data_IF_074110468382
#
_entry.id   IF_074110468382
#
_cell.length_a   1.000
_cell.length_b   1.000
_cell.length_c   1.000
_cell.angle_alpha   90.00
_cell.angle_beta   90.00
_cell.angle_gamma   90.00
#
_symmetry.space_group_name_H-M   'P 1'
#
loop_
_entity.id
_entity.type
_entity.pdbx_description
1 polymer ?
#
# COMPACT_ATOMS: atom_id res chain seq x y z
N UNK A 1 -9.46 -17.12 6.17
CA UNK A 1 -8.83 -17.40 7.56
C UNK A 1 -8.93 -15.76 8.84
N UNK A 2 -9.18 -15.71 9.30
CA UNK A 2 -8.86 -14.48 10.57
C UNK A 2 -8.16 -15.49 11.84
N UNK A 3 -6.57 -15.85 12.03
CA UNK A 3 -6.14 -16.16 12.61
C UNK A 3 -5.79 -15.11 14.17
N UNK A 4 -5.81 -14.14 14.27
CA UNK A 4 -6.13 -12.90 15.52
C UNK A 4 -6.31 -13.24 16.72
N UNK A 5 -6.32 -13.67 17.47
CA UNK A 5 -7.08 -13.52 18.60
C UNK A 5 -7.55 -12.71 18.73
N UNK A 6 -9.26 -12.80 19.44
CA UNK A 6 -10.18 -11.99 19.74
C UNK A 6 -10.86 -11.48 18.40
N UNK A 7 -10.54 -11.41 17.15
CA UNK A 7 -10.97 -11.28 16.08
C UNK A 7 -11.96 -11.60 15.47
N UNK A 8 -13.44 -11.63 15.94
CA UNK A 8 -14.80 -12.44 15.42
C UNK A 8 -15.22 -11.61 13.89
N UNK A 9 -15.54 -11.25 13.60
CA UNK A 9 -15.95 -9.74 12.66
C UNK A 9 -15.97 -11.02 11.45
N UNK A 10 -15.10 -11.36 10.85
CA UNK A 10 -14.88 -12.31 9.83
C UNK A 10 -15.84 -13.57 10.08
N UNK A 11 -15.88 -13.85 10.91
CA UNK A 11 -16.61 -15.32 11.62
C UNK A 11 -18.11 -14.99 11.56
N UNK A 12 -18.45 -13.83 11.90
CA UNK A 12 -19.79 -13.23 12.03
C UNK A 12 -19.92 -13.04 10.75
N UNK A 13 -19.29 -12.52 9.75
CA UNK A 13 -19.78 -12.03 8.32
C UNK A 13 -20.31 -13.59 8.02
N UNK A 14 -19.19 -14.28 7.96
CA UNK A 14 -19.49 -15.85 7.17
C UNK A 14 -20.62 -16.24 7.25
N UNK A 15 -21.04 -16.00 8.74
CA UNK A 15 -22.05 -17.00 9.27
C UNK A 15 -23.12 -16.20 9.01
N UNK A 16 -23.74 -15.74 8.51
CA UNK A 16 -24.98 -14.49 8.54
C UNK A 16 -24.97 -14.13 7.34
N UNK A 17 -23.86 -13.52 6.13
CA UNK A 17 -23.66 -12.91 4.86
C UNK A 17 -22.98 -13.99 3.72
N UNK A 18 -23.27 -15.68 4.38
CA UNK A 18 -22.34 -16.28 3.41
C UNK A 18 -22.93 -15.98 2.16
N UNK A 19 -24.01 -15.85 1.61
CA UNK A 19 -24.64 -15.35 -0.21
C UNK A 19 -23.81 -14.18 -0.07
N UNK A 20 -23.90 -13.27 0.73
CA UNK A 20 -23.41 -12.42 -0.29
C UNK A 20 -21.76 -11.74 -0.28
N UNK A 21 -20.80 -12.89 -0.06
CA UNK A 21 -19.52 -13.34 0.41
C UNK A 21 -19.55 -14.09 -1.00
N UNK A 22 -20.52 -14.36 -1.24
CA UNK A 22 -20.46 -15.68 -2.87
C UNK A 22 -20.43 -15.17 -3.72
N UNK A 23 -21.37 -14.61 -3.71
CA UNK A 23 -22.19 -13.57 -5.18
C UNK A 23 -20.26 -12.79 -4.99
N UNK A 24 -19.63 -12.05 -4.48
CA UNK A 24 -18.19 -11.32 -4.55
C UNK A 24 -17.54 -11.94 -4.87
N UNK A 25 -17.29 -13.62 -4.59
CA UNK A 25 -16.55 -14.42 -4.82
C UNK A 25 -16.84 -14.49 -6.85
N UNK A 26 -18.24 -14.79 -7.06
CA UNK A 26 -18.49 -14.76 -8.60
C UNK A 26 -17.92 -13.62 -8.99
N UNK A 27 -18.22 -12.83 -8.37
CA UNK A 27 -17.61 -11.01 -9.52
C UNK A 27 -16.32 -11.43 -9.73
N UNK A 28 -15.63 -11.83 -8.53
CA UNK A 28 -13.92 -12.11 -8.65
C UNK A 28 -13.26 -12.77 -9.72
N UNK A 29 -14.01 -14.02 -9.64
CA UNK A 29 -14.04 -15.36 -10.69
C UNK A 29 -14.35 -14.71 -12.16
N UNK A 30 -14.95 -14.27 -12.06
CA UNK A 30 -15.36 -13.39 -13.69
C UNK A 30 -14.46 -12.09 -14.29
N UNK A 31 -14.18 -11.50 -13.65
CA UNK A 31 -12.82 -10.09 -13.35
C UNK A 31 -11.73 -11.16 -13.58
N UNK A 32 -11.43 -11.80 -13.35
CA UNK A 32 -9.78 -12.27 -13.46
C UNK A 32 -10.47 -13.39 -14.36
N UNK A 33 -11.30 -14.17 -14.57
CA UNK A 33 -11.17 -14.96 -15.90
C UNK A 33 -10.75 -16.52 -14.92
N UNK A 34 -10.74 -16.68 -13.85
CA UNK A 34 -10.16 -17.66 -13.12
C UNK A 34 -11.72 -19.11 -12.30
N UNK A 35 -11.27 -20.20 -12.88
CA UNK A 35 -12.38 -20.81 -12.43
C UNK A 35 -12.47 -21.43 -11.12
N UNK A 36 -11.18 -21.65 -10.36
CA UNK A 36 -10.73 -22.33 -8.96
C UNK A 36 -10.67 -21.45 -8.22
N UNK A 37 -12.04 -21.39 -7.16
CA UNK A 37 -11.39 -20.93 -6.08
C UNK A 37 -11.02 -21.44 -4.30
N UNK A 38 -10.24 -20.97 -3.37
CA UNK A 38 -10.59 -22.27 -2.57
C UNK A 38 -10.37 -20.70 -1.51
N UNK A 39 -11.70 -21.06 -0.39
CA UNK A 39 -11.92 -20.25 1.11
C UNK A 39 -11.20 -20.75 2.12
N UNK A 40 -10.23 -20.55 2.80
CA UNK A 40 -9.68 -21.00 3.93
C UNK A 40 -10.56 -20.69 5.07
N UNK A 41 -10.97 -21.43 5.88
CA UNK A 41 -11.72 -21.29 7.28
C UNK A 41 -11.05 -22.34 8.57
N UNK A 42 -10.87 -21.39 9.39
CA UNK A 42 -10.21 -22.19 10.73
C UNK A 42 -11.21 -23.16 11.27
N UNK A 43 -10.34 -24.27 11.45
CA UNK A 43 -11.49 -25.74 11.94
C UNK A 43 -12.41 -25.30 13.43
N UNK A 44 -11.78 -24.71 14.07
CA UNK A 44 -12.92 -24.02 15.29
C UNK A 44 -13.60 -22.56 15.03
N UNK A 45 -14.00 -22.85 13.73
CA UNK A 45 -15.03 -22.12 13.16
C UNK A 45 -16.47 -23.08 12.18
N UNK A 46 -16.97 -24.03 13.01
CA UNK A 46 -17.45 -24.96 12.32
C UNK A 46 -19.31 -23.89 11.88
N UNK A 47 -19.46 -23.33 12.30
CA UNK A 47 -20.72 -22.46 11.96
C UNK A 47 -20.39 -21.67 10.74
N UNK A 48 -19.37 -21.17 10.74
CA UNK A 48 -19.00 -20.49 9.24
C UNK A 48 -18.40 -21.37 7.88
N UNK A 49 -18.07 -22.63 8.52
CA UNK A 49 -18.08 -23.31 7.21
C UNK A 49 -19.00 -24.17 6.63
N UNK A 50 -19.78 -24.59 7.29
CA UNK A 50 -21.32 -24.79 7.40
C UNK A 50 -22.13 -23.82 6.29
N UNK A 51 -21.98 -22.90 6.62
CA UNK A 51 -22.75 -21.72 6.27
C UNK A 51 -22.44 -21.28 4.98
N UNK A 52 -20.89 -21.44 4.74
CA UNK A 52 -20.51 -21.33 3.42
C UNK A 52 -20.50 -22.24 2.56
N UNK A 53 -20.36 -23.18 2.67
CA UNK A 53 -20.39 -24.76 2.40
C UNK A 53 -22.02 -24.34 1.33
N UNK A 54 -23.18 -24.34 2.37
CA UNK A 54 -24.46 -24.01 2.09
C UNK A 54 -24.72 -22.93 0.98
N UNK A 55 -23.66 -21.57 1.28
CA UNK A 55 -24.21 -20.63 0.15
C UNK A 55 -23.25 -21.61 -1.13
N UNK A 56 -21.99 -22.00 -1.54
CA UNK A 56 -21.77 -22.28 -2.28
C UNK A 56 -22.64 -23.51 -2.82
N UNK A 57 -23.01 -24.02 -2.36
CA UNK A 57 -23.94 -25.50 -3.50
C UNK A 57 -25.00 -24.69 -3.78
N UNK A 58 -26.19 -23.90 -2.45
CA UNK A 58 -26.78 -22.83 -3.39
C UNK A 58 -26.59 -22.00 -4.95
N UNK A 59 -25.73 -21.37 -4.53
CA UNK A 59 -25.08 -21.01 -6.34
C UNK A 59 -25.08 -21.06 -7.14
N UNK A 60 -25.05 -22.83 -6.83
CA UNK A 60 -23.74 -23.47 -7.83
C UNK A 60 -22.98 -23.61 -8.57
N UNK A 61 -22.00 -22.84 -7.48
CA UNK A 61 -20.13 -23.11 -7.62
C UNK A 61 -19.08 -23.95 -7.24
N UNK A 62 -19.77 -25.08 -8.31
CA UNK A 62 -18.91 -26.43 -7.95
C UNK A 62 -17.10 -26.62 -7.83
N UNK A 63 -17.19 -25.24 -8.52
CA UNK A 63 -15.18 -24.85 -8.57
C UNK A 63 -14.73 -24.12 -7.92
N UNK A 64 -15.85 -23.69 -6.60
CA UNK A 64 -15.28 -22.67 -5.29
C UNK A 64 -15.42 -23.85 -4.09
N UNK A 65 -14.38 -24.37 -3.98
CA UNK A 65 -13.84 -25.25 -2.33
C UNK A 65 -13.50 -24.38 -1.24
N UNK A 66 -14.62 -24.74 -0.39
CA UNK A 66 -14.30 -24.53 1.42
C UNK A 66 -13.50 -25.55 1.93
N UNK A 67 -12.26 -25.17 2.30
CA UNK A 67 -11.51 -25.53 3.14
C UNK A 67 -11.39 -25.16 4.54
N UNK A 68 -11.18 -26.26 5.36
CA UNK A 68 -11.12 -26.64 6.87
C UNK A 68 -9.52 -25.77 6.89
N UNK A 69 -8.55 -24.95 7.79
CA UNK A 69 -7.32 -25.26 7.89
C UNK A 69 -7.44 -25.18 9.23
N UNK A 70 -6.19 -25.87 9.81
CA UNK A 70 -5.81 -25.78 11.20
C UNK A 70 -5.78 -24.23 12.04
N UNK A 71 -6.67 -23.97 13.07
CA UNK A 71 -6.05 -22.76 14.04
C UNK A 71 -4.91 -22.91 14.45
N UNK A 72 -3.98 -22.24 13.82
CA UNK A 72 -2.79 -21.84 14.25
C UNK A 72 -2.50 -20.60 13.53
N UNK A 73 -1.67 -19.98 14.64
CA UNK A 73 -1.55 -18.56 14.19
C UNK A 73 0.01 -18.14 13.92
N UNK A 74 -0.04 -17.58 12.50
CA UNK A 74 -0.54 -17.16 11.62
C UNK A 74 -0.87 -17.19 10.22
N UNK A 75 -1.60 -18.38 10.28
CA UNK A 75 -2.30 -19.33 9.03
C UNK A 75 -3.06 -18.20 8.26
N UNK A 76 -3.43 -17.31 8.75
CA UNK A 76 -4.17 -15.87 8.64
C UNK A 76 -3.69 -14.95 6.92
N UNK A 77 -1.82 -15.26 7.60
CA UNK A 77 -1.68 -14.29 6.72
C UNK A 77 -1.45 -14.69 4.95
N UNK A 78 -1.41 -13.75 4.15
CA UNK A 78 -1.39 -14.14 2.86
C UNK A 78 -0.46 -14.72 2.33
N UNK A 79 0.70 -15.27 2.45
CA UNK A 79 1.56 -15.92 1.90
C UNK A 79 1.58 -17.24 2.47
N UNK A 80 1.48 -16.90 4.23
CA UNK A 80 0.71 -18.48 4.74
C UNK A 80 -0.40 -19.09 4.48
N UNK A 81 -1.41 -18.57 4.26
CA UNK A 81 -2.48 -18.96 3.54
C UNK A 81 -2.43 -19.65 2.50
N UNK A 82 -1.34 -19.33 1.53
CA UNK A 82 -1.60 -19.46 0.01
C UNK A 82 -0.43 -20.90 0.03
N UNK A 83 -0.13 -20.87 1.22
CA UNK A 83 1.13 -21.90 0.93
C UNK A 83 0.15 -23.46 1.51
N UNK A 84 -0.63 -23.08 2.26
CA UNK A 84 -1.55 -24.14 3.42
C UNK A 84 -2.35 -24.70 2.37
N UNK A 85 -3.13 -23.19 1.72
CA UNK A 85 -4.44 -24.21 0.51
C UNK A 85 -3.45 -24.75 -1.10
N UNK A 86 -2.75 -24.50 -1.28
CA UNK A 86 -2.26 -24.88 -2.51
C UNK A 86 -0.41 -25.50 -2.89
N UNK A 87 0.10 -25.42 -1.50
CA UNK A 87 1.74 -25.92 -1.59
C UNK A 87 2.48 -25.00 -2.18
N UNK A 88 2.11 -24.20 -2.45
CA UNK A 88 2.89 -23.14 -3.52
C UNK A 88 3.64 -21.82 -2.91
N UNK A 89 4.51 -21.61 -2.68
CA UNK A 89 5.07 -20.38 -2.20
C UNK A 89 5.51 -18.73 -2.92
N UNK A 90 5.08 -17.97 -2.49
CA UNK A 90 5.08 -16.89 -3.04
C UNK A 90 6.55 -16.50 -3.03
N UNK A 91 7.63 -16.23 -3.92
CA UNK A 91 8.57 -15.62 -4.10
C UNK A 91 9.47 -14.55 -2.91
N UNK A 92 10.36 -14.48 -2.46
CA UNK A 92 11.10 -13.47 -1.81
C UNK A 92 11.31 -12.72 -2.63
N UNK A 93 10.46 -11.41 -1.70
CA UNK A 93 10.37 -9.92 -3.43
C UNK A 93 9.17 -9.68 -4.09
N UNK A 94 8.34 -10.87 -3.87
CA UNK A 94 7.35 -10.88 -4.81
C UNK A 94 5.74 -10.81 -4.32
N UNK A 95 4.93 -11.22 -5.29
CA UNK A 95 3.45 -10.93 -5.04
C UNK A 95 2.94 -12.08 -4.95
N UNK A 96 1.84 -12.54 -4.70
CA UNK A 96 0.97 -13.79 -4.90
C UNK A 96 0.62 -13.76 -6.64
N UNK A 97 0.70 -12.79 -7.52
CA UNK A 97 0.12 -12.54 -8.65
C UNK A 97 1.47 -13.23 -9.46
N UNK A 98 2.25 -13.31 -8.92
CA UNK A 98 3.65 -14.20 -9.84
C UNK A 98 3.50 -15.26 -9.65
N UNK A 99 3.11 -16.00 -8.98
CA UNK A 99 2.22 -17.18 -9.26
C UNK A 99 0.88 -17.77 -9.98
N UNK A 100 0.19 -17.08 -10.43
CA UNK A 100 -1.10 -16.93 -10.63
C UNK A 100 -2.46 -16.77 -9.32
N UNK A 101 -1.81 -16.19 -8.54
CA UNK A 101 -2.98 -16.35 -7.35
C UNK A 101 -2.86 -14.65 -7.22
N UNK A 102 -4.42 -14.54 -6.61
CA UNK A 102 -4.89 -13.44 -5.65
C UNK A 102 -6.06 -13.80 -4.61
N UNK A 103 -5.19 -13.33 -3.35
CA UNK A 103 -6.01 -13.72 -2.17
C UNK A 103 -6.43 -12.46 -1.71
N UNK A 104 -8.25 -12.82 -1.44
CA UNK A 104 -9.26 -11.37 -0.61
C UNK A 104 -9.40 -11.69 0.35
N UNK A 105 -9.54 -11.18 1.69
CA UNK A 105 -10.64 -11.23 2.81
C UNK A 105 -11.95 -11.42 2.81
N UNK A 106 -12.87 -12.23 3.41
CA UNK A 106 -14.00 -12.22 2.91
C UNK A 106 -15.16 -10.88 2.91
N UNK A 107 -14.70 -10.29 4.05
CA UNK A 107 -15.27 -9.10 4.04
C UNK A 107 -14.88 -7.86 2.66
N UNK A 108 -13.88 -7.94 1.89
CA UNK A 108 -13.28 -7.44 0.77
C UNK A 108 -14.45 -8.08 -0.32
N UNK A 109 -14.74 -9.68 -0.30
CA UNK A 109 -15.48 -10.20 -1.39
C UNK A 109 -17.32 -9.37 -1.09
N UNK A 110 -17.44 -9.89 0.01
CA UNK A 110 -18.83 -8.98 0.37
C UNK A 110 -18.80 -7.21 0.12
N UNK A 111 -17.91 -6.51 -0.01
CA UNK A 111 -18.04 -5.22 -0.03
C UNK A 111 -17.82 -5.30 -1.80
N UNK A 112 -17.24 -6.35 -2.63
CA UNK A 112 -17.10 -6.35 -3.47
C UNK A 112 -18.78 -6.63 -4.28
N UNK A 113 -19.63 -7.31 -3.84
CA UNK A 113 -20.97 -7.60 -4.06
C UNK A 113 -22.00 -7.01 -4.01
N UNK A 114 -22.09 -5.55 -2.75
CA UNK A 114 -22.24 -4.89 -2.68
C UNK A 114 -21.81 -3.25 -3.56
N UNK A 115 -20.90 -3.42 -3.75
CA UNK A 115 -20.34 -2.27 -4.79
C UNK A 115 -21.19 -2.46 -5.84
N UNK A 116 -20.78 -3.57 -6.71
CA UNK A 116 -21.62 -4.03 -7.78
C UNK A 116 -22.74 -4.20 -8.53
N UNK A 117 -24.00 -4.98 -6.89
CA UNK A 117 -24.76 -5.38 -7.17
C UNK A 117 -25.96 -4.15 -6.70
N UNK A 118 -24.98 -3.41 -6.04
CA UNK A 118 -26.54 -2.93 -5.05
C UNK A 118 -25.71 -0.89 -5.16
N UNK A 119 -24.28 -0.96 -5.81
CA UNK A 119 -24.37 0.64 -6.22
C UNK A 119 -24.22 1.21 -4.84
N UNK A 120 -23.74 0.38 -3.53
CA UNK A 120 -23.30 0.91 -2.56
C UNK A 120 -21.67 0.84 -2.18
N UNK A 121 -21.10 1.88 -1.97
CA UNK A 121 -19.69 2.20 -1.74
C UNK A 121 -19.32 1.64 -0.53
N UNK A 122 -17.68 1.64 -0.07
CA UNK A 122 -17.27 0.80 0.97
C UNK A 122 -17.34 1.82 2.23
N UNK A 123 -18.19 2.36 2.55
CA UNK A 123 -18.37 3.16 3.60
C UNK A 123 -18.48 2.88 5.60
N UNK A 124 -19.11 1.47 5.24
CA UNK A 124 -18.81 0.76 6.43
C UNK A 124 -17.85 -0.64 7.10
N UNK A 125 -17.70 -0.92 7.84
CA UNK A 125 -17.21 -2.05 8.21
C UNK A 125 -17.87 -3.06 9.58
N UNK A 126 -17.92 -4.01 9.54
CA UNK A 126 -17.82 -5.17 10.67
C UNK A 126 -16.67 -4.91 11.22
N UNK A 127 -16.73 -4.57 13.08
CA UNK A 127 -15.37 -4.48 13.82
C UNK A 127 -16.55 -5.13 14.94
N UNK A 128 -14.64 -5.82 15.66
CA UNK A 128 -15.35 -6.54 16.76
C UNK A 128 -14.95 -5.23 17.82
N UNK A 129 -15.98 -5.42 19.07
CA UNK A 129 -15.05 -4.92 20.24
C UNK A 129 -14.85 -5.76 21.16
N UNK A 130 -13.85 -5.90 22.04
CA UNK A 130 -13.80 -6.87 22.77
C UNK A 130 -12.73 -6.75 23.67
N UNK A 131 -12.68 -7.51 24.79
CA UNK A 131 -11.96 -8.02 25.54
C UNK A 131 -12.57 -7.58 27.03
N UNK A 132 -11.54 -8.02 28.60
CA UNK A 132 -12.64 -8.42 29.68
C UNK A 132 -12.43 -6.81 30.34
N UNK A 133 -11.95 -5.82 29.49
CA UNK A 133 -12.32 -4.05 29.68
C UNK A 133 -13.49 -3.78 28.87
N UNK A 134 -14.23 -4.26 28.54
CA UNK A 134 -15.52 -4.30 27.69
C UNK A 134 -16.77 -4.66 28.00
N UNK A 135 -17.70 -3.82 28.66
CA UNK A 135 -19.52 -4.63 29.43
C UNK A 135 -19.90 -5.76 28.31
N UNK A 136 -19.97 -5.24 27.09
CA UNK A 136 -20.77 -6.55 26.34
C UNK A 136 -19.82 -6.30 25.05
N UNK A 137 -19.41 -7.02 25.20
CA UNK A 137 -18.52 -7.96 23.41
C UNK A 137 -19.24 -7.65 22.63
N UNK A 138 -18.92 -7.21 21.59
CA UNK A 138 -20.33 -8.05 20.39
C UNK A 138 -19.22 -7.21 18.88
N UNK A 139 -19.97 -7.52 17.85
CA UNK A 139 -19.69 -7.06 16.47
C UNK A 139 -20.23 -5.93 16.09
N UNK A 140 -19.81 -4.82 15.49
CA UNK A 140 -21.01 -3.64 15.17
C UNK A 140 -20.29 -3.50 14.24
N UNK A 141 -21.70 -3.45 13.16
CA UNK A 141 -21.45 -2.51 11.95
C UNK A 141 -21.12 -1.04 11.91
N UNK A 142 -20.46 -0.73 11.65
CA UNK A 142 -19.91 0.85 11.93
C UNK A 142 -19.71 1.40 10.37
N UNK A 143 -20.01 2.77 10.66
CA UNK A 143 -19.31 3.65 9.45
C UNK A 143 -17.88 4.13 9.69
N UNK A 144 -17.25 4.01 8.57
CA UNK A 144 -15.82 4.59 8.35
C UNK A 144 -15.79 6.45 8.65
N UNK A 145 -15.31 6.49 9.51
CA UNK A 145 -14.74 8.06 10.49
C UNK A 145 -15.76 8.23 12.16
N UNK A 146 -16.11 7.11 12.51
CA UNK A 146 -17.07 6.82 13.65
C UNK A 146 -16.20 7.21 14.47
N UNK A 147 -16.15 7.77 15.59
CA UNK A 147 -15.07 7.99 16.51
C UNK A 147 -15.25 6.29 17.82
N UNK A 148 -14.30 6.00 17.76
CA UNK A 148 -13.69 4.70 18.43
C UNK A 148 -14.27 4.68 19.75
N UNK A 149 -14.45 5.99 20.41
CA UNK A 149 -14.95 5.68 21.88
C UNK A 149 -16.92 5.79 21.58
N UNK A 150 -17.50 6.27 20.29
CA UNK A 150 -18.67 5.71 20.13
C UNK A 150 -19.22 4.22 20.30
N UNK A 151 -18.08 3.49 19.35
CA UNK A 151 -18.45 1.96 19.20
C UNK A 151 -17.93 1.34 20.84
N UNK A 152 -17.07 2.02 21.37
CA UNK A 152 -17.08 1.48 22.74
C UNK A 152 -18.55 1.76 23.47
N UNK A 153 -18.51 2.93 23.48
CA UNK A 153 -20.19 3.15 24.15
C UNK A 153 -21.13 2.22 23.73
N UNK A 154 -21.51 1.84 23.15
CA UNK A 154 -22.55 1.25 22.01
C UNK A 154 -22.10 -0.79 22.82
N UNK A 155 -21.16 -0.94 22.92
CA UNK A 155 -20.57 -1.96 23.39
C UNK A 155 -20.51 -2.13 25.16
N UNK A 156 -21.33 -1.19 25.22
CA UNK A 156 -22.09 -1.00 26.90
C UNK A 156 -21.13 0.20 27.78
N UNK A 157 -19.63 0.19 27.11
CA UNK A 157 -18.88 0.69 27.74
C UNK A 157 -17.37 0.24 28.27
N UNK A 158 -16.77 1.07 28.97
CA UNK A 158 -15.45 0.38 29.74
C UNK A 158 -15.80 0.12 31.40
N UNK A 159 -15.23 -0.84 31.70
CA UNK A 159 -15.90 -1.67 33.22
C UNK A 159 -14.08 -0.99 34.06
N UNK A 160 -13.62 -0.56 33.48
CA UNK A 160 -12.25 -0.11 34.22
C UNK A 160 -11.17 -1.28 34.54
N UNK A 161 -11.38 -1.93 34.14
CA UNK A 161 -10.00 -3.53 34.15
C UNK A 161 -9.40 -3.32 33.02
N UNK A 162 -9.36 -2.64 31.88
CA UNK A 162 -8.21 -2.09 30.77
C UNK A 162 -7.82 -1.22 31.22
N UNK A 163 -6.19 -0.77 30.96
CA UNK A 163 -5.59 0.36 31.08
C UNK A 163 -5.34 0.76 29.76
N UNK A 164 -5.30 -0.07 28.49
CA UNK A 164 -5.27 0.46 27.42
C UNK A 164 -6.54 -0.30 26.40
N UNK A 165 -6.25 0.36 25.08
CA UNK A 165 -7.28 0.63 24.00
C UNK A 165 -6.11 0.27 23.02
N UNK A 166 -6.04 -0.80 22.04
CA UNK A 166 -5.35 -1.77 21.14
C UNK A 166 -6.16 -1.27 19.85
N UNK A 167 -5.64 -1.35 18.84
CA UNK A 167 -6.76 -1.30 17.42
C UNK A 167 -6.15 -2.46 16.88
N UNK A 168 -6.96 -3.72 16.45
CA UNK A 168 -6.37 -4.64 16.04
C UNK A 168 -6.36 -5.76 17.19
N UNK A 169 -5.87 -6.81 16.56
CA UNK A 169 -5.64 -7.67 18.03
C UNK A 169 -4.28 -7.85 18.55
N UNK A 170 -4.46 -8.77 19.67
CA UNK A 170 -2.99 -8.50 20.72
C UNK A 170 -1.39 -8.91 19.90
N UNK A 171 -1.78 -9.17 18.96
CA UNK A 171 -0.63 -9.59 17.58
C UNK A 171 -0.05 -8.34 17.36
N UNK A 172 -0.58 -8.39 16.17
CA UNK A 172 -0.45 -7.09 15.09
C UNK A 172 -0.76 -6.01 15.55
N UNK A 173 -1.85 -5.93 16.62
CA UNK A 173 -2.41 -4.50 16.99
C UNK A 173 -1.44 -3.57 17.42
N UNK A 174 -1.93 -2.39 17.68
CA UNK A 174 -1.17 -1.15 18.02
C UNK A 174 -1.83 -0.45 19.53
N UNK A 175 -1.22 -0.07 20.61
CA UNK A 175 -2.00 0.74 21.20
C UNK A 175 -2.28 2.27 21.27
N UNK A 176 -3.61 2.69 21.03
CA UNK A 176 -4.00 3.90 20.84
C UNK A 176 -3.59 4.64 22.36
N UNK A 177 -3.88 5.84 22.11
CA UNK A 177 -3.28 7.01 23.09
C UNK A 177 -4.71 7.67 23.60
N UNK A 178 -5.47 7.69 22.34
CA UNK A 178 -6.59 8.33 22.60
C UNK A 178 -7.96 7.44 21.96
N UNK A 179 -9.30 7.06 22.47
CA UNK A 179 -10.55 6.90 22.00
C UNK A 179 -11.29 8.28 20.97
N UNK A 180 -10.73 8.82 20.59
CA UNK A 180 -11.31 10.51 20.04
C UNK A 180 -11.18 10.03 18.49
N UNK A 181 -9.99 9.14 17.88
CA UNK A 181 -9.54 8.84 16.74
C UNK A 181 -10.89 8.33 16.06
N UNK A 182 -11.18 8.11 14.68
CA UNK A 182 -11.86 8.01 13.98
C UNK A 182 -11.58 6.24 13.51
N UNK A 183 -12.63 5.80 13.32
CA UNK A 183 -12.47 4.03 12.79
C UNK A 183 -11.86 4.42 11.53
N UNK A 184 -10.96 3.29 10.97
CA UNK A 184 -10.91 3.93 9.41
C UNK A 184 -11.19 2.49 8.93
N UNK A 185 -10.61 2.71 7.43
CA UNK A 185 -11.28 1.20 6.65
C UNK A 185 -10.68 0.21 6.57
N UNK A 186 -9.37 0.10 7.16
CA UNK A 186 -8.56 -1.30 8.11
C UNK A 186 -8.77 -1.52 8.92
N UNK A 187 -9.93 -1.05 9.87
CA UNK A 187 -9.86 -1.55 11.32
C UNK A 187 -11.13 -2.30 11.29
N UNK A 188 -10.60 -3.53 11.84
CA UNK A 188 -11.57 -4.80 12.06
C UNK A 188 -11.56 -5.29 13.63
N UNK A 189 -11.01 -4.85 14.77
CA UNK A 189 -11.22 -4.93 16.06
C UNK A 189 -10.73 -3.63 17.00
N UNK A 190 -11.16 -3.22 17.94
CA UNK A 190 -11.08 -2.51 19.15
C UNK A 190 -10.93 -3.66 20.38
N UNK A 191 -9.52 -3.63 20.77
CA UNK A 191 -9.60 -4.76 22.15
C UNK A 191 -8.91 -3.70 23.24
N UNK A 192 -10.06 -3.93 24.04
CA UNK A 192 -9.79 -3.70 25.44
C UNK A 192 -9.20 -4.85 26.62
N UNK A 193 -7.77 -4.93 26.80
CA UNK A 193 -7.69 -6.38 27.06
C UNK A 193 -7.56 -5.84 28.88
N UNK A 194 -7.69 -6.86 29.42
CA UNK A 194 -7.30 -6.79 31.21
C UNK A 194 -5.28 -7.17 31.30
N UNK A 195 -5.08 -6.77 32.18
CA UNK A 195 -3.68 -7.12 32.39
C UNK A 195 -3.32 -8.39 32.53
N UNK A 196 -4.29 -9.60 32.44
CA UNK A 196 -4.43 -10.94 32.49
C UNK A 196 -4.49 -11.42 30.90
N UNK A 197 -5.51 -10.81 30.14
CA UNK A 197 -5.08 -11.26 28.86
C UNK A 197 -4.22 -10.59 27.98
N UNK A 198 -3.39 -9.55 28.71
CA UNK A 198 -2.26 -8.86 27.50
C UNK A 198 -1.51 -8.43 28.80
N UNK A 199 -0.79 -8.55 29.50
CA UNK A 199 0.26 -8.40 30.38
C UNK A 199 0.93 -7.70 29.56
N UNK A 200 1.45 -6.22 30.62
CA UNK A 200 2.63 -5.48 30.21
C UNK A 200 4.52 -6.42 30.31
N UNK A 201 4.79 -6.24 28.97
CA UNK A 201 6.18 -7.19 28.89
C UNK A 201 6.79 -6.51 29.83
N UNK A 202 7.89 -6.86 30.85
CA UNK A 202 8.96 -6.54 31.60
C UNK A 202 9.92 -6.08 30.73
N UNK A 203 10.55 -4.97 31.49
CA UNK A 203 11.50 -4.42 30.88
C UNK A 203 12.78 -5.38 29.87
N UNK A 204 12.80 -4.85 28.50
CA UNK A 204 13.75 -5.55 28.05
C UNK A 204 15.38 -5.74 28.70
N UNK A 205 15.85 -6.79 28.37
CA UNK A 205 16.98 -7.14 28.68
C UNK A 205 17.99 -7.79 26.96
N UNK A 206 19.21 -7.97 27.79
CA UNK A 206 20.44 -8.26 26.74
C UNK A 206 19.44 -9.82 25.80
N UNK A 207 19.88 -10.03 24.62
CA UNK A 207 20.22 -11.08 23.91
C UNK A 207 20.64 -12.31 24.50
N UNK A 208 19.85 -13.30 24.77
CA UNK A 208 20.67 -14.71 25.89
C UNK A 208 21.07 -15.44 24.46
N UNK A 209 20.65 -15.29 23.15
CA UNK A 209 20.70 -16.11 21.59
C UNK A 209 20.89 -17.33 21.68
N UNK A 210 19.02 -17.22 22.34
CA UNK A 210 18.43 -18.83 22.64
C UNK A 210 17.72 -19.41 20.86
N UNK A 211 17.50 -18.74 20.12
CA UNK A 211 17.46 -19.14 18.90
C UNK A 211 15.58 -18.94 18.68
N UNK A 212 14.88 -19.29 19.66
CA UNK A 212 13.26 -19.69 19.94
C UNK A 212 12.78 -18.57 18.84
N UNK A 213 13.10 -17.11 18.73
CA UNK A 213 12.41 -16.83 17.66
C UNK A 213 12.88 -16.70 16.49
N UNK A 214 13.97 -17.72 15.82
CA UNK A 214 13.86 -18.39 14.44
C UNK A 214 13.60 -19.26 14.14
N UNK A 215 13.06 -20.25 15.41
CA UNK A 215 12.23 -21.44 15.25
C UNK A 215 10.38 -20.91 15.32
N UNK A 216 10.23 -20.44 15.57
CA UNK A 216 8.60 -19.98 15.23
C UNK A 216 8.49 -18.75 13.91
N UNK A 217 9.41 -18.31 13.13
CA UNK A 217 9.30 -17.79 12.50
C UNK A 217 8.33 -18.13 10.99
N UNK A 218 7.24 -17.73 11.06
CA UNK A 218 6.56 -18.44 9.65
C UNK A 218 7.48 -18.07 8.20
N UNK A 219 8.16 -16.61 8.32
CA UNK A 219 9.03 -16.80 7.29
C UNK A 219 10.12 -17.31 6.81
N UNK A 220 10.55 -18.17 7.91
CA UNK A 220 11.92 -18.71 8.32
C UNK A 220 12.91 -17.86 8.42
N UNK A 221 12.76 -16.58 8.68
CA UNK A 221 13.75 -15.66 8.42
C UNK A 221 14.97 -15.65 9.66
N UNK A 222 16.04 -14.96 10.08
CA UNK A 222 16.66 -15.31 11.35
C UNK A 222 16.47 -13.87 12.07
N UNK A 223 15.27 -13.46 13.04
CA UNK A 223 15.26 -12.17 13.60
C UNK A 223 16.08 -11.82 14.84
N UNK A 224 16.66 -12.73 15.24
CA UNK A 224 17.93 -12.11 15.68
C UNK A 224 19.26 -11.39 15.42
N UNK A 225 19.41 -11.71 13.90
CA UNK A 225 20.81 -11.06 13.10
C UNK A 225 19.56 -9.76 12.70
N UNK A 226 18.44 -9.79 12.16
CA UNK A 226 17.44 -8.63 11.74
C UNK A 226 17.93 -7.61 12.65
N UNK A 227 17.28 -7.97 14.08
CA UNK A 227 17.30 -7.07 15.47
C UNK A 227 18.52 -6.43 15.11
N UNK A 228 19.91 -7.07 15.56
CA UNK A 228 21.39 -6.63 15.54
C UNK A 228 21.71 -5.53 14.71
N UNK A 229 21.41 -5.63 13.41
CA UNK A 229 21.63 -5.11 12.25
C UNK A 229 20.63 -3.68 11.88
N UNK A 230 19.53 -3.73 12.08
CA UNK A 230 18.50 -2.85 12.62
C UNK A 230 18.76 -1.52 13.97
N UNK A 231 18.91 -2.70 14.74
CA UNK A 231 19.61 -1.80 15.85
C UNK A 231 20.89 -0.61 15.58
N UNK A 232 22.02 -1.48 15.03
CA UNK A 232 23.18 -0.63 13.99
C UNK A 232 23.08 -0.04 13.35
N UNK A 233 21.30 0.32 12.76
CA UNK A 233 20.98 0.83 11.50
C UNK A 233 22.31 0.63 10.02
N UNK A 234 22.36 -0.97 10.05
CA UNK A 234 22.92 -1.27 8.45
C UNK A 234 22.13 -2.32 8.07
N UNK A 235 21.36 -0.98 7.18
CA UNK A 235 20.04 -1.28 6.41
C UNK A 235 20.48 -2.42 5.47
N UNK A 236 22.28 -2.13 4.70
CA UNK A 236 21.75 -2.99 3.42
C UNK A 236 21.89 -4.07 4.18
N UNK A 237 22.68 -4.51 5.07
CA UNK A 237 22.86 -6.29 6.12
C UNK A 237 21.40 -6.36 6.04
N UNK A 238 20.27 -5.47 6.54
CA UNK A 238 18.65 -5.93 7.15
C UNK A 238 18.38 -6.40 5.93
N UNK A 239 18.50 -5.54 4.45
CA UNK A 239 18.45 -5.81 3.56
C UNK A 239 18.88 -7.79 2.81
N UNK A 240 19.96 -7.50 3.08
CA UNK A 240 20.50 -9.41 3.20
C UNK A 240 19.71 -10.27 3.52
N UNK A 241 19.74 -9.83 4.62
CA UNK A 241 18.55 -10.74 5.92
C UNK A 241 17.07 -10.86 5.67
N UNK A 242 16.68 -10.49 4.26
CA UNK A 242 15.05 -10.55 3.89
C UNK A 242 14.10 -9.55 4.50
N UNK A 243 14.69 -8.64 4.93
CA UNK A 243 13.46 -8.09 5.95
C UNK A 243 12.11 -7.78 5.00
N UNK A 244 11.96 -7.64 4.15
CA UNK A 244 11.13 -7.57 3.37
C UNK A 244 9.81 -8.75 2.99
N UNK A 245 10.40 -9.95 3.70
CA UNK A 245 9.39 -11.53 3.90
C UNK A 245 8.96 -11.09 4.86
N UNK A 246 9.28 -10.31 6.29
CA UNK A 246 8.83 -10.34 7.39
C UNK A 246 7.19 -10.00 7.63
N UNK A 247 6.39 -10.76 7.77
CA UNK A 247 4.99 -10.15 8.06
C UNK A 247 4.25 -9.42 9.16
N UNK A 248 5.40 -9.16 9.69
CA UNK A 248 5.37 -8.35 11.30
C UNK A 248 4.25 -9.32 12.72
N UNK A 249 4.26 -10.57 12.44
CA UNK A 249 3.16 -11.19 13.06
C UNK A 249 3.80 -10.94 14.64
N UNK A 250 4.44 -10.56 14.67
CA UNK A 250 4.68 -10.77 16.60
C UNK A 250 5.03 -12.10 17.14
N UNK A 251 5.13 -13.21 16.43
CA UNK A 251 5.46 -14.59 17.14
C UNK A 251 6.90 -14.43 17.88
N UNK A 252 8.66 -13.73 16.96
CA UNK A 252 9.32 -14.10 17.38
C UNK A 252 9.56 -12.73 18.56
N UNK A 253 8.74 -12.10 18.57
CA UNK A 253 8.62 -11.03 20.37
C UNK A 253 8.41 -11.68 21.22
N UNK A 254 7.10 -12.32 20.99
CA UNK A 254 6.04 -13.20 22.22
C UNK A 254 7.00 -14.35 22.74
N UNK A 255 7.68 -15.27 21.94
CA UNK A 255 8.43 -16.21 22.56
C UNK A 255 9.69 -16.12 23.34
N UNK A 256 10.03 -14.39 23.05
CA UNK A 256 11.25 -14.02 23.31
C UNK A 256 11.42 -13.86 25.00
N UNK A 257 12.73 -14.65 25.59
CA UNK A 257 12.63 -14.88 27.14
C UNK A 257 13.22 -13.11 27.41
N UNK A 258 13.87 -12.48 26.47
CA UNK A 258 14.43 -11.36 27.13
C UNK A 258 13.63 -9.95 26.76
N UNK A 259 12.27 -10.37 26.36
CA UNK A 259 11.63 -9.42 25.66
C UNK A 259 11.66 -7.94 25.21
N UNK A 260 12.40 -8.72 24.00
CA UNK A 260 13.26 -8.00 22.57
C UNK A 260 11.66 -7.32 22.12
N UNK A 261 11.52 -6.22 21.91
CA UNK A 261 10.32 -5.98 20.87
C UNK A 261 11.09 -6.09 19.69
N UNK A 262 11.25 -7.12 19.12
CA UNK A 262 11.88 -7.36 17.66
C UNK A 262 11.08 -6.59 16.38
N UNK A 263 9.61 -7.00 16.52
CA UNK A 263 8.87 -6.80 15.34
C UNK A 263 8.73 -5.43 15.40
N UNK A 264 9.24 -3.85 16.31
CA UNK A 264 9.11 -2.96 16.16
C UNK A 264 10.74 -2.04 15.71
N UNK A 265 11.76 -2.56 15.77
CA UNK A 265 12.63 -2.63 15.51
C UNK A 265 12.47 -2.77 13.46
N UNK A 266 12.25 -3.87 13.23
CA UNK A 266 11.34 -4.34 11.75
C UNK A 266 10.82 -3.74 10.96
N UNK A 267 10.02 -2.38 11.89
CA UNK A 267 8.85 -1.61 11.41
C UNK A 267 9.68 -0.47 11.18
N UNK A 268 11.04 0.08 12.33
CA UNK A 268 11.84 1.13 11.89
C UNK A 268 12.99 0.50 10.97
N UNK A 269 13.06 -0.24 10.64
CA UNK A 269 13.99 -0.49 9.78
C UNK A 269 13.53 -0.50 8.27
N UNK A 270 12.10 -1.18 8.10
CA UNK A 270 11.36 -1.34 6.57
C UNK A 270 10.90 0.25 6.54
N UNK A 271 10.14 1.21 7.82
CA UNK A 271 10.65 2.57 7.69
C UNK A 271 11.52 3.23 6.37
N UNK A 272 12.93 3.18 7.17
CA UNK A 272 14.02 3.96 6.61
C UNK A 272 14.52 3.47 5.70
N UNK A 273 14.32 2.32 5.04
CA UNK A 273 14.63 1.19 3.83
C UNK A 273 13.78 2.35 2.94
N UNK A 274 12.62 2.25 3.33
CA UNK A 274 11.47 2.97 2.39
C UNK A 274 11.38 4.71 2.34
N UNK A 275 11.61 5.35 3.30
CA UNK A 275 12.20 6.53 2.53
C UNK A 275 13.72 6.31 1.74
N UNK A 276 14.73 5.63 2.17
CA UNK A 276 16.00 5.60 0.95
C UNK A 276 15.50 5.40 -0.24
N UNK A 277 14.48 4.38 -0.46
CA UNK A 277 13.93 3.77 -1.43
C UNK A 277 13.35 5.43 -2.06
N UNK A 278 12.21 6.06 -1.63
CA UNK A 278 11.41 6.95 -1.83
C UNK A 278 12.35 8.42 -2.47
N UNK A 279 13.66 8.45 -2.13
CA UNK A 279 14.98 9.56 -1.97
C UNK A 279 15.29 9.27 -3.21
N UNK A 280 15.71 8.03 -3.27
CA UNK A 280 16.46 7.59 -4.63
C UNK A 280 15.41 7.20 -5.96
N UNK A 281 14.32 6.53 -5.99
CA UNK A 281 13.05 7.42 -6.99
C UNK A 281 12.79 8.65 -7.37
N UNK A 282 12.77 9.67 -6.14
CA UNK A 282 12.77 11.12 -6.63
C UNK A 282 14.10 11.32 -7.64
N UNK A 283 15.29 11.34 -6.76
CA UNK A 283 16.67 11.54 -7.44
C UNK A 283 16.28 10.61 -8.93
N UNK A 284 16.22 9.42 -9.36
CA UNK A 284 16.26 9.33 -10.57
C UNK A 284 15.05 9.85 -11.13
N UNK A 285 13.90 9.85 -11.28
CA UNK A 285 12.74 10.36 -11.68
C UNK A 285 13.54 12.10 -11.76
N UNK A 286 14.33 12.88 -11.24
CA UNK A 286 14.29 14.18 -11.33
C UNK A 286 15.64 14.20 -12.70
N UNK A 287 16.44 13.17 -12.71
CA UNK A 287 17.61 13.25 -13.72
C UNK A 287 17.17 13.05 -15.05
N UNK A 288 16.51 11.37 -14.78
CA UNK A 288 15.50 11.56 -16.37
C UNK A 288 14.50 12.86 -16.70
N UNK A 289 14.29 13.24 -15.81
CA UNK A 289 13.70 14.35 -16.71
C UNK A 289 14.37 15.52 -17.15
N UNK A 290 15.57 15.89 -16.40
CA UNK A 290 16.80 16.58 -16.88
C UNK A 290 17.07 16.42 -18.05
N UNK A 291 17.88 14.88 -18.03
CA UNK A 291 18.27 14.47 -19.60
C UNK A 291 17.45 14.57 -20.75
N UNK A 292 16.12 14.18 -20.35
CA UNK A 292 15.07 14.67 -21.47
C UNK A 292 15.11 15.95 -21.88
N UNK A 293 15.23 17.27 -21.07
CA UNK A 293 15.00 18.46 -21.33
C UNK A 293 16.28 18.51 -21.91
N UNK A 294 17.47 18.64 -21.62
CA UNK A 294 18.52 18.33 -22.05
C UNK A 294 18.98 18.14 -23.98
N UNK A 295 18.36 16.90 -24.08
CA UNK A 295 17.82 15.92 -25.03
C UNK A 295 17.34 16.77 -25.94
N UNK A 296 15.80 17.17 -25.81
CA UNK A 296 15.29 17.89 -26.45
C UNK A 296 15.79 19.57 -26.97
N UNK A 297 16.45 20.07 -25.98
CA UNK A 297 17.30 21.30 -26.33
C UNK A 297 17.86 21.17 -27.27
N UNK A 298 18.87 20.42 -27.00
CA UNK A 298 20.08 19.88 -28.64
C UNK A 298 19.05 19.61 -29.49
N UNK A 299 18.18 18.50 -29.64
CA UNK A 299 17.43 18.61 -30.67
C UNK A 299 17.13 20.00 -31.28
N UNK A 300 16.47 20.71 -30.52
CA UNK A 300 15.62 21.65 -31.00
C UNK A 300 16.89 23.03 -31.83
N UNK A 301 18.06 22.86 -31.09
CA UNK A 301 19.50 23.78 -31.71
C UNK A 301 19.93 23.32 -32.56
N UNK A 302 20.18 21.60 -32.80
CA UNK A 302 20.21 20.95 -34.11
C UNK A 302 18.94 21.63 -35.33
N UNK A 303 18.49 21.42 -34.80
CA UNK A 303 17.35 22.03 -35.94
C UNK A 303 16.63 23.02 -36.71
N UNK A 304 17.12 24.19 -35.47
CA UNK A 304 17.63 25.43 -36.08
C UNK A 304 18.37 26.10 -36.70
N UNK A 305 19.82 25.15 -36.29
CA UNK A 305 21.31 25.13 -37.00
C UNK A 305 20.91 24.59 -38.75
N UNK A 306 20.21 23.48 -38.92
CA UNK A 306 19.94 22.82 -40.26
C UNK A 306 18.92 23.72 -40.85
N UNK A 307 17.88 24.44 -40.17
CA UNK A 307 17.02 25.83 -40.85
C UNK A 307 17.80 26.58 -41.39
N UNK A 308 18.87 27.58 -40.69
CA UNK A 308 19.74 28.38 -41.11
C UNK A 308 20.79 27.43 -42.39
N UNK A 309 20.83 26.71 -41.89
CA UNK A 309 22.10 26.68 -42.97
C UNK A 309 21.45 26.35 -44.40
N UNK A 310 20.06 25.42 -44.59
CA UNK A 310 19.05 25.78 -45.30
C UNK A 310 18.70 26.60 -46.21
N UNK A 311 18.65 28.13 -45.43
CA UNK A 311 18.23 29.35 -46.00
C UNK A 311 19.52 29.81 -46.40
N UNK A 312 20.85 29.55 -45.80
CA UNK A 312 21.69 30.41 -46.55
C UNK A 312 22.45 29.49 -47.85
N UNK A 313 22.01 28.18 -48.19
CA UNK A 313 22.42 27.50 -49.22
C UNK A 313 21.44 27.51 -50.37
N UNK A 314 20.24 28.02 -49.72
CA UNK A 314 19.04 28.74 -50.85
C UNK A 314 19.36 29.81 -51.25
N UNK A 315 19.94 30.98 -50.85
CA UNK A 315 20.70 31.90 -51.07
C UNK A 315 21.41 32.31 -51.54
N UNK A 316 22.33 31.13 -51.40
CA UNK A 316 23.81 31.08 -52.27
C UNK A 316 23.54 30.69 -53.59
N UNK A 317 22.18 29.79 -54.42
CA UNK A 317 22.31 29.37 -55.62
C UNK A 317 21.85 30.69 -56.47
N UNK A 318 23.26 30.60 -57.45
CA UNK A 318 22.96 31.48 -58.78
C UNK A 318 21.08 31.28 -59.16
N UNK A 319 20.77 32.46 -59.22
CA UNK A 319 19.89 32.62 -59.64
C UNK A 319 19.82 32.40 -61.14
N UNK A 320 19.58 31.68 -61.79
CA UNK A 320 19.93 31.02 -63.23
C UNK A 320 19.01 31.63 -63.99
N UNK A 321 19.00 33.24 -64.79
CA UNK A 321 18.17 33.85 -65.97
C UNK A 321 17.58 34.09 -66.06
N UNK A 322 17.16 35.17 -66.12
CA UNK A 322 16.21 36.26 -66.84
C UNK A 322 15.93 37.55 -66.49
N UNK A 323 16.43 38.52 -67.12
CA UNK A 323 15.54 40.20 -67.16
C UNK A 323 16.08 41.20 -65.62
N UNK A 324 17.29 41.63 -66.58
CA UNK A 324 16.82 43.13 -65.55
C UNK A 324 15.87 44.22 -65.64
N UNK A 325 15.53 44.07 -64.08
CA UNK A 325 14.63 45.74 -64.20
C UNK A 325 15.57 46.22 -63.29
N UNK A 326 16.29 47.51 -63.36
CA UNK A 326 16.23 48.37 -62.75
C UNK A 326 15.77 49.31 -61.95
N UNK A 327 15.54 49.25 -61.00
CA UNK A 327 15.00 49.59 -59.02
C UNK A 327 14.71 48.69 -57.85
N UNK A 328 15.68 48.01 -57.71
CA UNK A 328 15.28 47.29 -56.39
C UNK A 328 16.13 47.19 -55.31
N UNK A 329 17.14 47.85 -54.90
CA UNK A 329 18.00 48.41 -53.93
C UNK A 329 17.80 49.14 -52.81
N UNK A 330 17.30 50.09 -53.33
CA UNK A 330 16.81 51.38 -51.87
C UNK A 330 15.19 50.94 -51.26
N UNK A 331 14.62 50.07 -52.12
CA UNK A 331 13.68 49.75 -51.62
C UNK A 331 13.80 48.25 -50.41
N UNK A 332 14.58 47.53 -51.24
CA UNK A 332 15.05 46.82 -49.80
C UNK A 332 16.06 46.91 -49.47
N UNK A 333 16.82 48.34 -49.42
CA UNK A 333 17.76 48.70 -47.78
C UNK A 333 16.82 49.85 -46.96
N UNK A 334 15.70 49.62 -47.52
CA UNK A 334 14.52 50.72 -46.26
C UNK A 334 13.78 49.66 -45.69
N UNK A 335 13.36 48.70 -46.84
CA UNK A 335 12.66 46.95 -45.96
C UNK A 335 13.65 46.30 -44.49
N UNK A 336 15.15 46.15 -45.03
CA UNK A 336 15.88 45.80 -44.54
C UNK A 336 15.90 46.81 -42.71
N UNK A 337 15.95 47.80 -43.17
CA UNK A 337 16.47 49.23 -42.07
C UNK A 337 14.76 48.95 -41.22
N UNK A 338 13.66 48.89 -41.80
CA UNK A 338 12.58 49.10 -41.14
C UNK A 338 12.37 47.84 -40.59
N UNK A 339 12.82 46.37 -40.80
CA UNK A 339 12.93 45.62 -40.33
C UNK A 339 14.04 45.22 -38.72
N UNK A 340 15.14 46.17 -39.13
CA UNK A 340 15.99 46.04 -37.88
C UNK A 340 15.40 47.55 -36.97
N UNK A 341 14.41 48.17 -37.35
CA UNK A 341 14.00 48.87 -36.02
C UNK A 341 13.13 48.08 -35.49
N UNK A 342 11.77 47.38 -36.04
CA UNK A 342 11.39 46.73 -35.33
C UNK A 342 11.93 45.70 -34.42
N UNK A 343 12.66 45.07 -34.68
CA UNK A 343 13.67 43.77 -33.86
C UNK A 343 14.28 44.80 -32.36
N UNK A 344 14.51 45.97 -33.23
CA UNK A 344 15.17 47.13 -31.88
C UNK A 344 14.05 47.41 -30.70
N UNK A 345 13.11 47.81 -31.52
CA UNK A 345 12.05 48.08 -30.11
C UNK A 345 11.25 47.26 -29.91
N UNK A 346 11.40 45.96 -30.26
CA UNK A 346 11.02 45.27 -29.33
C UNK A 346 11.64 44.53 -28.34
N UNK A 347 12.88 44.80 -28.76
CA UNK A 347 14.27 44.16 -27.70
C UNK A 347 14.40 45.33 -26.81
N UNK A 348 13.53 46.50 -27.16
CA UNK A 348 13.61 47.73 -26.01
C UNK A 348 12.16 47.35 -24.81
N UNK A 349 11.02 47.00 -25.21
CA UNK A 349 9.68 46.67 -24.60
C UNK A 349 10.04 45.24 -24.15
N UNK A 350 11.02 44.45 -24.35
CA UNK A 350 11.15 43.07 -23.54
C UNK A 350 12.07 43.31 -22.04
N UNK A 351 12.71 44.14 -22.25
CA UNK A 351 13.94 45.02 -21.52
C UNK A 351 13.24 45.36 -20.47
N UNK A 352 12.38 46.41 -20.74
CA UNK A 352 11.23 47.49 -19.93
C UNK A 352 10.42 46.24 -19.24
N UNK A 353 9.94 45.42 -19.46
CA UNK A 353 9.42 43.86 -18.89
C UNK A 353 9.83 43.51 -17.96
N UNK A 354 11.16 43.35 -18.34
CA UNK A 354 11.85 42.36 -17.64
C UNK A 354 12.68 43.19 -16.22
N UNK A 355 12.59 45.00 -16.20
CA UNK A 355 13.07 45.75 -14.97
C UNK A 355 11.29 45.82 -14.28
N UNK A 356 9.93 45.88 -14.93
CA UNK A 356 9.07 45.93 -13.75
C UNK A 356 8.69 44.70 -12.65
N UNK A 357 9.18 43.56 -13.49
CA UNK A 357 9.02 42.45 -12.48
C UNK A 357 10.29 42.11 -11.99
N UNK A 358 11.22 42.72 -11.64
CA UNK A 358 12.38 42.57 -10.84
C UNK A 358 11.88 43.60 -9.43
N UNK A 359 11.22 44.64 -9.37
CA UNK A 359 10.58 45.64 -8.43
C UNK A 359 10.14 45.12 -7.40
N UNK A 360 9.12 44.12 -7.42
CA UNK A 360 8.06 43.09 -7.12
C UNK A 360 8.25 42.37 -6.13
N UNK A 361 9.72 42.01 -5.70
CA UNK A 361 9.94 40.88 -4.89
C UNK A 361 10.91 41.22 -3.40
#
# INVERSE_FOLDING_TARGET
AECEPFITCDDMLMREQAGRIIEGVGILKHILGIQRCFIGIEDNKPEAIEAMRTAVEKAGMEDTTIVPIPTLYPSGGEKQLIEILTGKQVPSHGIPANIGIVCHNVGTAHAIARAVLEGSPLITRIVTVTGAGVDSPCNLQALIGTPIKSLIDQAGGTNGKSTRLVYGGPMMGFSLRSNELPLTKSGNCLLLPSEEESPIPPRMTACIRCGKCAEVCPARLLPQQLYWYARAKDFDKVQDYHIHDCIECGCCSHVCPSHIPLVQFYRFAKTELWKKEQEKRKADHARKRHETRVARLERLAAERKSKLRRKKEALDKPAGGKGKAAGGDDAKKAAIEAAMKRVAAKKAAAKEQQSEKGADN
#
